data_IF_800141980818
#
_entry.id   IF_800141980818
#
_cell.length_a   1.000
_cell.length_b   1.000
_cell.length_c   1.000
_cell.angle_alpha   90.00
_cell.angle_beta   90.00
_cell.angle_gamma   90.00
#
_symmetry.space_group_name_H-M   'P 1'
#
loop_
_entity.id
_entity.type
_entity.pdbx_description
1 polymer ?
#
# COMPACT_ATOMS: atom_id res chain seq x y z
N UNK A 1 -15.71 -6.48 -10.99
CA UNK A 1 -14.66 -6.12 -9.61
C UNK A 1 -13.53 -7.32 -9.50
N UNK A 2 -14.02 -8.46 -10.74
CA UNK A 2 -13.35 -9.80 -10.74
C UNK A 2 -11.71 -9.49 -11.54
N UNK A 3 -11.75 -8.87 -12.15
CA UNK A 3 -10.27 -8.46 -13.65
C UNK A 3 -9.55 -8.17 -12.40
N UNK A 4 -9.79 -7.02 -11.49
CA UNK A 4 -8.12 -6.41 -10.59
C UNK A 4 -7.41 -7.67 -10.30
N UNK A 5 -7.97 -8.37 -9.48
CA UNK A 5 -7.19 -9.49 -8.76
C UNK A 5 -6.27 -10.15 -9.55
N UNK A 6 -7.04 -10.46 -10.77
CA UNK A 6 -6.15 -11.72 -11.86
C UNK A 6 -4.80 -10.90 -12.34
N UNK A 7 -4.67 -9.56 -12.66
CA UNK A 7 -4.08 -8.48 -13.38
C UNK A 7 -2.94 -8.62 -12.25
N UNK A 8 -3.21 -8.50 -11.00
CA UNK A 8 -1.87 -8.35 -10.13
C UNK A 8 -1.60 -9.34 -8.92
N UNK A 9 -2.72 -10.33 -9.21
CA UNK A 9 -1.85 -11.83 -9.28
C UNK A 9 -0.55 -12.29 -10.39
N UNK A 10 -0.52 -11.65 -11.51
CA UNK A 10 0.39 -11.89 -11.90
C UNK A 10 1.53 -11.50 -12.49
N UNK A 11 1.99 -10.34 -11.50
CA UNK A 11 3.05 -9.31 -11.32
C UNK A 11 3.59 -9.75 -10.18
N UNK A 12 3.16 -10.43 -9.11
CA UNK A 12 3.61 -10.78 -8.20
C UNK A 12 4.62 -12.15 -7.91
N UNK A 13 5.12 -12.48 -9.15
CA UNK A 13 5.93 -13.55 -9.60
C UNK A 13 7.01 -12.71 -9.48
N UNK A 14 7.38 -11.99 -8.29
CA UNK A 14 9.01 -11.33 -7.73
C UNK A 14 9.77 -12.91 -7.70
N UNK A 15 10.81 -12.85 -8.47
CA UNK A 15 12.30 -13.54 -8.69
C UNK A 15 12.40 -14.18 -6.86
N UNK A 16 12.57 -15.41 -6.79
CA UNK A 16 12.15 -16.49 -6.04
C UNK A 16 13.52 -16.49 -5.04
N UNK A 17 14.03 -14.96 -5.05
CA UNK A 17 15.23 -15.03 -4.50
C UNK A 17 15.16 -13.84 -3.37
N UNK A 18 14.38 -14.59 -2.09
CA UNK A 18 14.46 -14.50 -0.75
C UNK A 18 14.73 -12.80 -0.12
N UNK A 19 13.69 -12.13 -0.17
CA UNK A 19 13.01 -10.94 0.43
C UNK A 19 12.01 -12.02 1.60
N UNK A 20 12.00 -12.14 2.86
CA UNK A 20 10.70 -12.14 3.52
C UNK A 20 9.62 -11.31 3.45
N UNK A 21 8.58 -12.20 2.72
CA UNK A 21 7.34 -11.40 2.69
C UNK A 21 6.99 -10.73 3.94
N UNK A 22 7.36 -10.52 5.46
CA UNK A 22 6.91 -9.66 6.03
C UNK A 22 7.54 -8.63 6.09
N UNK A 23 8.76 -8.68 5.46
CA UNK A 23 9.59 -7.69 4.97
C UNK A 23 9.31 -6.60 4.20
N UNK A 24 8.63 -7.29 3.00
CA UNK A 24 7.87 -6.61 2.05
C UNK A 24 6.35 -5.77 2.47
N UNK A 25 6.21 -6.29 3.85
CA UNK A 25 4.51 -5.59 3.86
C UNK A 25 5.52 -4.06 4.70
N UNK A 26 6.52 -4.36 5.94
CA UNK A 26 6.62 -3.77 6.50
C UNK A 26 7.61 -2.08 5.50
N UNK A 27 8.07 -2.85 4.45
CA UNK A 27 8.61 -1.71 3.40
C UNK A 27 7.64 -0.68 2.87
N UNK A 28 6.15 -1.44 2.44
CA UNK A 28 5.23 -0.79 2.17
C UNK A 28 4.57 -0.06 3.04
N UNK A 29 4.46 -0.62 4.27
CA UNK A 29 3.96 0.21 5.19
C UNK A 29 4.87 1.46 5.62
N UNK A 30 6.30 0.98 5.67
CA UNK A 30 7.08 2.83 5.73
C UNK A 30 6.77 3.58 4.60
N UNK A 31 6.58 3.61 3.29
CA UNK A 31 6.53 3.61 1.73
C UNK A 31 5.75 5.11 2.11
N UNK A 32 4.28 4.19 2.79
CA UNK A 32 2.92 4.35 3.08
C UNK A 32 2.73 5.94 4.36
N UNK A 33 3.22 5.51 4.80
CA UNK A 33 3.68 6.71 5.95
C UNK A 33 4.10 7.78 5.35
N UNK A 34 5.21 7.59 5.02
CA UNK A 34 6.45 8.71 4.36
C UNK A 34 5.37 9.41 3.04
N UNK A 35 4.86 8.83 2.55
CA UNK A 35 3.69 9.30 1.50
C UNK A 35 2.95 10.21 2.17
N UNK A 36 1.86 9.57 3.14
CA UNK A 36 0.78 10.23 4.22
C UNK A 36 1.43 11.51 4.91
N UNK A 37 2.73 11.86 5.37
CA UNK A 37 3.70 13.07 6.07
C UNK A 37 3.68 13.81 4.98
N UNK A 38 4.41 13.39 3.62
CA UNK A 38 4.14 14.33 2.46
C UNK A 38 2.97 14.98 2.05
N UNK A 39 1.78 13.94 2.42
CA UNK A 39 0.23 14.56 1.67
C UNK A 39 -0.01 15.62 2.64
N UNK A 40 -0.02 15.27 3.91
CA UNK A 40 -0.08 16.34 4.97
C UNK A 40 0.25 17.50 4.96
N UNK A 41 1.60 17.65 4.61
CA UNK A 41 2.56 18.46 4.34
C UNK A 41 2.02 19.60 3.50
N UNK A 42 1.48 19.20 1.98
CA UNK A 42 1.26 19.57 0.93
C UNK A 42 -0.02 20.50 0.62
N UNK A 43 -1.16 19.75 1.83
CA UNK A 43 -2.49 20.07 1.79
C UNK A 43 -2.20 21.29 3.11
N UNK A 44 -1.35 21.51 3.65
CA UNK A 44 -1.34 22.36 4.68
C UNK A 44 -0.52 23.49 3.68
N UNK A 45 0.52 23.42 2.86
CA UNK A 45 1.02 24.78 1.63
C UNK A 45 0.02 25.28 0.70
N UNK A 46 -1.19 24.15 0.19
CA UNK A 46 -2.09 24.43 -0.72
C UNK A 46 -3.05 25.55 -0.36
N UNK A 47 -3.26 24.79 1.36
CA UNK A 47 -3.95 25.62 2.36
C UNK A 47 -3.36 27.53 2.23
N UNK A 48 -2.54 27.51 2.74
CA UNK A 48 -1.43 28.85 2.71
C UNK A 48 -1.32 29.38 1.48
N UNK A 49 -1.49 29.15 0.41
CA UNK A 49 -1.76 29.39 -1.01
C UNK A 49 -2.71 29.82 -1.14
N UNK A 50 -3.76 29.02 -0.74
CA UNK A 50 -5.45 29.63 -1.03
C UNK A 50 -5.39 30.95 -0.30
N UNK A 51 -4.99 31.32 0.92
CA UNK A 51 -5.00 32.29 1.33
C UNK A 51 -4.32 33.43 1.21
N UNK A 52 -2.54 33.09 0.34
CA UNK A 52 -2.11 34.62 0.12
C UNK A 52 -3.00 34.94 -1.34
N UNK A 53 -3.22 33.65 -2.49
CA UNK A 53 -4.18 34.26 -3.26
C UNK A 53 -5.60 34.89 -3.29
N UNK A 54 -6.49 34.54 -2.28
CA UNK A 54 -7.42 35.34 -1.54
C UNK A 54 -7.37 36.45 -1.24
N UNK A 55 -6.28 36.74 -0.57
CA UNK A 55 -5.58 38.38 -0.33
C UNK A 55 -4.69 39.00 -1.35
N UNK A 56 -4.39 38.31 -2.35
CA UNK A 56 -3.85 39.01 -3.49
C UNK A 56 -5.09 39.47 -3.96
N UNK A 57 -6.43 38.77 -4.51
CA UNK A 57 -7.62 39.06 -5.35
C UNK A 57 -8.29 40.20 -4.33
N UNK A 58 -8.74 40.05 -3.00
CA UNK A 58 -9.00 41.45 -2.21
C UNK A 58 -7.48 42.91 -2.56
N UNK A 59 -6.82 42.69 -2.66
CA UNK A 59 -5.64 43.81 -2.91
C UNK A 59 -6.35 44.27 -4.44
N UNK A 60 -6.15 43.27 -5.04
CA UNK A 60 -6.03 43.97 -6.71
C UNK A 60 -8.29 44.81 -6.71
N UNK A 61 -8.90 43.94 -6.46
CA UNK A 61 -10.44 44.44 -6.01
C UNK A 61 -10.20 45.98 -5.48
N UNK A 62 -10.16 45.72 -3.92
CA UNK A 62 -9.78 47.29 -3.82
C UNK A 62 -8.84 48.36 -3.92
N UNK A 63 -7.59 48.08 -4.80
CA UNK A 63 -6.95 48.98 -5.39
C UNK A 63 -7.29 49.11 -6.83
N UNK A 64 -8.70 49.37 -7.40
CA UNK A 64 -8.94 49.32 -8.79
C UNK A 64 -8.66 51.00 -9.18
N UNK A 65 -7.94 51.92 -8.14
CA UNK A 65 -8.11 53.27 -8.57
C UNK A 65 -6.11 53.85 -8.52
N UNK A 66 -5.63 52.73 -8.72
CA UNK A 66 -4.25 53.38 -8.03
C UNK A 66 -3.51 52.50 -9.29
N UNK A 67 -1.84 53.20 -9.76
CA UNK A 67 -0.98 52.79 -10.83
C UNK A 67 -0.27 51.49 -10.74
N UNK A 68 -0.73 51.31 -9.51
CA UNK A 68 0.05 49.70 -9.09
C UNK A 68 -0.78 48.19 -9.19
N UNK A 69 -1.69 49.00 -10.17
CA UNK A 69 -2.53 47.43 -10.90
C UNK A 69 -1.77 46.35 -11.90
N UNK A 70 -1.43 46.40 -12.50
CA UNK A 70 -0.18 45.17 -13.34
C UNK A 70 0.26 44.23 -12.39
N UNK A 71 1.31 44.60 -11.22
CA UNK A 71 2.11 43.66 -10.56
C UNK A 71 1.22 43.45 -9.33
N UNK A 72 -0.18 43.63 -9.09
CA UNK A 72 -1.38 43.05 -8.51
C UNK A 72 -1.77 41.78 -9.33
N UNK A 73 -1.89 42.40 -10.28
CA UNK A 73 -2.56 40.79 -11.71
C UNK A 73 -1.66 39.96 -11.28
N UNK A 74 -0.05 40.14 -11.93
CA UNK A 74 1.03 39.11 -11.99
C UNK A 74 1.21 38.63 -10.37
N UNK A 75 0.65 39.03 -9.17
CA UNK A 75 1.06 38.26 -8.31
C UNK A 75 -0.14 37.21 -8.28
N UNK A 76 -1.33 37.21 -8.49
CA UNK A 76 -2.68 36.94 -8.29
C UNK A 76 -2.18 35.04 -9.60
N UNK A 77 -1.80 35.95 -10.25
CA UNK A 77 -1.63 34.76 -11.35
C UNK A 77 -0.64 34.23 -11.17
N UNK A 78 0.64 33.96 -10.53
CA UNK A 78 1.71 33.52 -10.64
C UNK A 78 1.02 32.83 -9.04
N UNK A 79 0.13 32.75 -8.34
CA UNK A 79 -0.14 32.38 -6.56
C UNK A 79 -1.19 31.01 -7.32
N UNK A 80 -2.24 31.73 -8.32
CA UNK A 80 -2.63 30.61 -8.90
C UNK A 80 -2.12 29.79 -9.97
N UNK A 81 -1.29 29.57 -10.28
CA UNK A 81 -0.20 29.17 -11.15
C UNK A 81 0.01 27.68 -10.16
N UNK A 82 0.92 28.04 -8.59
CA UNK A 82 1.23 27.57 -7.83
C UNK A 82 0.69 26.89 -7.05
N UNK A 83 -0.87 27.14 -7.50
CA UNK A 83 -1.83 26.49 -6.42
C UNK A 83 -2.17 25.25 -7.62
N UNK A 84 -2.37 25.39 -8.57
CA UNK A 84 -2.39 24.46 -9.71
C UNK A 84 -1.66 23.05 -9.80
N UNK A 85 -0.16 23.62 -9.55
CA UNK A 85 0.70 22.35 -9.58
C UNK A 85 1.10 21.94 -8.09
N UNK A 86 0.75 22.23 -7.23
CA UNK A 86 0.68 21.49 -5.60
C UNK A 86 -0.94 21.24 -5.61
N UNK A 87 -1.62 21.34 -6.38
CA UNK A 87 -2.94 20.33 -6.47
C UNK A 87 -3.18 19.03 -7.06
N UNK A 88 -1.93 19.71 -7.90
CA UNK A 88 -1.48 18.28 -9.33
C UNK A 88 -0.87 17.17 -8.70
N UNK A 89 0.45 18.09 -7.70
CA UNK A 89 0.81 17.15 -7.17
C UNK A 89 0.50 16.55 -6.26
N UNK A 90 -0.49 17.23 -5.04
CA UNK A 90 -1.20 16.43 -3.96
C UNK A 90 -2.07 15.26 -4.67
N UNK A 91 -2.78 15.42 -6.13
CA UNK A 91 -3.45 14.48 -7.02
C UNK A 91 -2.42 12.93 -6.86
N UNK A 92 -1.72 13.08 -7.68
CA UNK A 92 -0.54 12.13 -7.84
C UNK A 92 0.16 11.70 -6.93
N UNK A 93 0.38 12.17 -5.39
CA UNK A 93 0.50 11.13 -4.51
C UNK A 93 -0.55 10.52 -3.98
N UNK A 94 -1.86 11.27 -3.85
CA UNK A 94 -3.10 10.42 -3.59
C UNK A 94 -2.82 8.93 -4.49
N UNK A 95 -2.56 8.95 -5.62
CA UNK A 95 -3.16 7.96 -6.48
C UNK A 95 -1.76 6.90 -6.40
N UNK A 96 -0.85 7.76 -5.85
CA UNK A 96 0.67 6.74 -5.81
C UNK A 96 0.45 5.78 -3.97
N UNK A 97 -0.56 6.95 -3.35
CA UNK A 97 -0.77 5.95 -1.86
C UNK A 97 -2.16 4.89 -2.52
N UNK A 98 -3.05 5.01 -2.90
CA UNK A 98 -3.76 4.08 -3.35
C UNK A 98 -3.33 2.39 -4.52
N UNK A 99 -2.62 3.29 -5.23
CA UNK A 99 -1.78 1.63 -5.55
C UNK A 99 -0.71 1.04 -4.57
N UNK A 100 0.14 1.66 -3.66
CA UNK A 100 0.52 1.16 -2.68
C UNK A 100 0.21 0.65 -1.67
N UNK A 101 -1.43 0.93 -1.17
CA UNK A 101 -2.54 0.34 -0.54
C UNK A 101 -2.87 -0.66 -1.02
N UNK A 102 -3.38 -1.01 -1.93
CA UNK A 102 -4.02 -2.12 -3.23
C UNK A 102 -2.49 -3.20 -3.04
N UNK A 103 -1.60 -2.40 -3.19
CA UNK A 103 -0.39 -3.91 -3.20
C UNK A 103 -0.39 -4.35 -1.73
N UNK A 104 -0.18 -3.45 -0.90
CA UNK A 104 -0.19 -3.84 0.40
C UNK A 104 -1.20 -5.13 0.93
N UNK A 105 -2.57 -4.49 0.61
CA UNK A 105 -3.69 -5.48 0.94
C UNK A 105 -3.94 -6.87 -0.20
N UNK A 106 -3.37 -6.77 -1.35
CA UNK A 106 -3.11 -8.21 -1.92
C UNK A 106 -2.21 -9.08 -1.08
N UNK A 107 -1.00 -8.08 -0.80
CA UNK A 107 -0.06 -9.61 -0.19
C UNK A 107 -0.35 -10.18 1.36
N UNK A 108 -1.33 -8.83 1.84
CA UNK A 108 -1.54 -9.87 2.90
C UNK A 108 -2.35 -10.47 2.55
N UNK A 109 -3.54 -10.60 1.91
CA UNK A 109 -4.48 -11.35 1.77
C UNK A 109 -3.71 -12.53 1.46
N UNK A 110 -2.53 -13.03 0.40
CA UNK A 110 -1.66 -13.99 0.33
C UNK A 110 -1.06 -14.61 0.77
N UNK A 111 -0.34 -13.83 2.13
CA UNK A 111 -0.10 -14.50 3.14
C UNK A 111 -0.90 -14.85 4.02
N UNK A 112 -1.70 -14.80 4.20
CA UNK A 112 -3.23 -15.46 5.21
C UNK A 112 -3.41 -16.92 4.58
N UNK A 113 -3.69 -16.74 2.96
CA UNK A 113 -3.96 -18.08 2.23
C UNK A 113 -2.88 -19.08 2.59
N UNK A 114 -1.51 -18.28 2.31
CA UNK A 114 -0.19 -19.35 2.80
C UNK A 114 -0.30 -19.71 4.01
N UNK A 115 -0.77 -19.55 4.86
CA UNK A 115 -0.66 -19.58 6.58
C UNK A 115 -2.06 -20.39 6.54
N UNK A 116 -2.76 -20.59 5.76
CA UNK A 116 -3.87 -21.58 6.01
C UNK A 116 -3.39 -22.69 5.34
N UNK A 117 -3.02 -22.36 3.99
CA UNK A 117 -2.18 -23.64 3.52
C UNK A 117 -0.87 -24.60 4.07
N UNK A 118 -0.32 -24.05 4.99
CA UNK A 118 0.82 -24.09 5.71
C UNK A 118 0.15 -24.87 6.62
N UNK A 119 -1.15 -24.46 7.61
CA UNK A 119 -2.19 -25.16 8.46
C UNK A 119 -2.09 -26.35 7.97
N UNK A 120 -2.84 -26.39 7.16
CA UNK A 120 -3.55 -27.48 6.48
C UNK A 120 -2.51 -28.73 6.19
N UNK A 121 -1.85 -28.52 5.47
CA UNK A 121 -0.49 -29.23 5.32
C UNK A 121 0.26 -30.01 6.22
N UNK A 122 0.57 -29.10 7.60
CA UNK A 122 0.81 -29.25 8.82
C UNK A 122 -0.62 -30.49 9.43
N UNK A 123 -1.31 -30.63 9.78
CA UNK A 123 -2.41 -31.18 9.74
C UNK A 123 -2.24 -33.07 8.92
N UNK A 124 -2.09 -32.59 7.83
CA UNK A 124 -1.99 -33.70 7.10
C UNK A 124 -0.51 -34.53 7.11
N UNK A 125 0.34 -33.99 7.70
CA UNK A 125 1.45 -34.41 8.18
C UNK A 125 1.63 -35.27 9.41
N UNK A 126 0.63 -34.63 10.36
CA UNK A 126 0.55 -35.14 11.27
C UNK A 126 -0.53 -36.54 11.30
N UNK A 127 -1.75 -36.38 11.03
CA UNK A 127 -1.91 -37.21 10.28
C UNK A 127 -1.32 -38.85 9.59
N UNK A 128 -0.52 -38.27 8.54
CA UNK A 128 0.23 -39.49 8.35
C UNK A 128 1.26 -39.75 8.66
N UNK A 129 1.87 -39.40 9.91
CA UNK A 129 2.88 -39.87 11.08
C UNK A 129 2.05 -40.24 11.77
N UNK A 130 0.67 -40.09 12.37
CA UNK A 130 0.36 -41.14 13.47
C UNK A 130 -0.22 -42.79 12.94
N UNK A 131 -0.87 -42.52 11.66
CA UNK A 131 -1.39 -43.82 10.55
C UNK A 131 0.07 -44.65 10.56
N UNK A 132 1.47 -43.95 9.86
CA UNK A 132 2.76 -45.12 10.17
C UNK A 132 2.90 -45.30 11.05
N UNK A 133 2.84 -44.50 12.64
CA UNK A 133 2.96 -45.27 13.44
C UNK A 133 2.30 -46.84 14.15
N UNK A 134 1.02 -46.56 13.54
CA UNK A 134 -0.30 -47.39 14.34
C UNK A 134 0.49 -48.18 13.04
N UNK A 135 0.66 -48.64 11.76
CA UNK A 135 0.88 -49.42 10.74
C UNK A 135 2.16 -50.02 11.35
N UNK A 136 2.94 -49.17 12.04
CA UNK A 136 4.40 -50.13 12.40
C UNK A 136 4.04 -50.78 13.54
N UNK A 137 3.05 -50.34 14.43
CA UNK A 137 2.93 -51.13 16.13
C UNK A 137 2.03 -52.46 15.59
N UNK A 138 0.84 -52.34 14.41
CA UNK A 138 0.57 -53.74 13.87
C UNK A 138 1.28 -54.54 13.21
N UNK A 139 2.28 -53.78 12.38
CA UNK A 139 3.23 -54.78 11.92
C UNK A 139 4.41 -56.24 13.07
N UNK A 140 4.67 -55.04 14.13
CA UNK A 140 5.19 -55.33 15.38
C UNK A 140 4.32 -56.42 16.31
N UNK A 141 3.08 -56.26 16.58
CA UNK A 141 2.24 -57.25 16.81
C UNK A 141 2.17 -58.64 15.96
N UNK A 142 1.87 -58.04 14.69
CA UNK A 142 1.79 -59.66 13.32
C UNK A 142 2.64 -60.39 13.91
N UNK A 143 4.41 -59.80 14.03
CA UNK A 143 5.81 -60.09 14.10
C UNK A 143 5.52 -61.23 15.21
N UNK A 144 5.77 -60.34 16.27
CA UNK A 144 5.22 -61.08 17.97
C UNK A 144 4.57 -62.44 17.89
N UNK A 145 3.71 -62.65 17.17
CA UNK A 145 2.57 -63.52 17.31
C UNK A 145 3.15 -65.10 16.38
N UNK A 146 4.14 -64.33 15.09
CA UNK A 146 4.69 -65.82 14.63
C UNK A 146 6.11 -66.35 14.94
N UNK A 147 6.49 -65.81 16.32
CA UNK A 147 7.36 -65.89 16.95
C UNK A 147 7.33 -66.88 18.66
N UNK A 148 6.53 -67.25 18.20
CA UNK A 148 5.35 -68.46 19.53
C UNK A 148 5.20 -69.39 18.87
#
# INVERSE_FOLDING_TARGET
MEDYHARYAGRLRLDRRVMPESQAIHLLEGRLAEQEVELARLRTEVRALKEELARAQASRDLGASSSSQPARGDLADRLQDALDRAQAWVQKLEEQAQEVGAERWTMAAAMEELKDERSTMKGRLLEAREREREAEMARAWISADYET
#
